data_IF_375949849733
#
_entry.id   IF_375949849733
#
_cell.length_a   1.000
_cell.length_b   1.000
_cell.length_c   1.000
_cell.angle_alpha   90.00
_cell.angle_beta   90.00
_cell.angle_gamma   90.00
#
_symmetry.space_group_name_H-M   'P 1'
#
loop_
_entity.id
_entity.type
_entity.pdbx_description
1 polymer ?
#
# COMPACT_ATOMS: atom_id res chain seq x y z
N UNK A 1 -11.97 25.29 85.05
CA UNK A 1 -12.01 26.23 84.13
C UNK A 1 -11.14 26.93 83.21
N UNK A 2 -11.19 26.93 81.88
CA UNK A 2 -10.57 27.36 80.69
C UNK A 2 -9.01 27.78 81.07
N UNK A 3 -8.40 26.40 79.83
CA UNK A 3 -7.03 27.20 79.43
C UNK A 3 -6.95 27.48 78.19
N UNK A 4 -6.00 28.68 77.73
CA UNK A 4 -6.43 29.57 77.19
C UNK A 4 -5.35 28.74 76.09
N UNK A 5 -6.04 29.67 74.67
CA UNK A 5 -5.63 28.95 73.41
C UNK A 5 -3.64 29.69 73.13
N UNK A 6 -3.80 28.86 72.17
CA UNK A 6 -2.12 30.09 71.50
C UNK A 6 -1.43 29.24 70.23
N UNK A 7 -1.99 30.10 69.18
CA UNK A 7 -1.90 29.07 67.79
C UNK A 7 -0.01 29.42 67.88
N UNK A 8 0.35 27.97 66.67
CA UNK A 8 1.52 28.44 65.66
C UNK A 8 1.55 27.36 64.16
N UNK A 9 1.54 27.67 63.91
CA UNK A 9 1.70 26.59 62.38
C UNK A 9 3.29 26.06 62.70
N UNK A 10 3.75 25.07 61.88
CA UNK A 10 4.33 25.03 61.07
C UNK A 10 5.06 23.74 60.69
N UNK A 11 3.91 22.90 59.06
CA UNK A 11 4.73 21.70 59.12
C UNK A 11 6.20 22.21 57.98
N UNK A 12 7.17 21.44 58.71
CA UNK A 12 8.11 21.34 57.65
C UNK A 12 7.89 20.05 56.31
N UNK A 13 9.27 20.11 55.85
CA UNK A 13 8.80 19.69 54.66
C UNK A 13 9.52 18.33 54.04
N UNK A 14 8.47 17.74 53.30
CA UNK A 14 8.44 16.36 52.93
C UNK A 14 9.91 16.46 52.57
N UNK A 15 10.30 15.48 52.44
CA UNK A 15 12.24 15.25 51.57
C UNK A 15 11.89 14.32 50.22
N UNK A 16 11.88 15.07 49.28
CA UNK A 16 11.78 14.89 47.75
C UNK A 16 12.58 13.64 47.24
N UNK A 17 12.78 12.68 47.32
CA UNK A 17 13.33 11.35 46.75
C UNK A 17 13.73 12.09 45.14
N UNK A 18 14.76 12.60 44.73
CA UNK A 18 15.41 13.07 43.82
C UNK A 18 15.42 10.83 42.93
N UNK A 19 14.42 10.75 41.98
CA UNK A 19 14.57 9.63 41.11
C UNK A 19 15.31 10.13 39.85
N UNK A 20 16.66 9.87 40.21
CA UNK A 20 17.69 10.24 39.00
C UNK A 20 17.59 9.19 38.36
N UNK A 21 16.70 8.92 37.08
CA UNK A 21 16.64 7.79 36.21
C UNK A 21 15.66 7.70 35.27
N UNK A 22 15.12 8.93 35.01
CA UNK A 22 13.96 8.82 33.97
C UNK A 22 13.81 9.80 32.72
N UNK A 23 15.10 10.14 32.17
CA UNK A 23 14.98 11.13 31.32
C UNK A 23 15.40 9.99 29.60
N UNK A 24 15.68 9.31 29.89
CA UNK A 24 16.27 8.44 28.52
C UNK A 24 15.63 7.28 28.22
N UNK A 25 14.58 6.87 28.65
CA UNK A 25 13.68 5.81 27.96
C UNK A 25 12.48 6.94 27.51
N UNK A 26 11.97 8.01 27.36
CA UNK A 26 11.85 8.57 26.45
C UNK A 26 11.51 8.92 25.27
N UNK A 27 12.32 8.66 24.87
CA UNK A 27 12.71 9.74 23.39
C UNK A 27 12.69 8.70 22.26
N UNK A 28 12.96 6.99 22.64
CA UNK A 28 12.73 6.19 21.72
C UNK A 28 11.65 5.98 21.50
N UNK A 29 10.56 5.60 22.28
CA UNK A 29 9.18 5.31 21.66
C UNK A 29 8.72 6.37 20.32
N UNK A 30 9.28 7.69 21.17
CA UNK A 30 8.96 8.75 20.67
C UNK A 30 9.87 8.67 19.11
N UNK A 31 10.70 8.51 18.65
CA UNK A 31 11.51 8.69 17.45
C UNK A 31 10.84 7.58 16.54
N UNK A 32 10.47 6.23 17.23
CA UNK A 32 10.05 5.14 16.49
C UNK A 32 8.43 5.49 15.85
N UNK A 33 7.82 6.28 16.93
CA UNK A 33 6.22 6.65 16.44
C UNK A 33 6.23 7.86 15.84
N UNK A 34 7.39 8.49 15.39
CA UNK A 34 7.47 9.62 14.37
C UNK A 34 8.00 9.17 12.97
N UNK A 35 8.50 8.04 13.20
CA UNK A 35 9.17 7.58 11.87
C UNK A 35 7.99 6.79 11.44
N UNK A 36 7.26 5.62 12.29
CA UNK A 36 6.10 5.52 11.66
C UNK A 36 4.99 6.25 11.13
N UNK A 37 4.74 7.41 11.55
CA UNK A 37 3.69 8.65 11.26
C UNK A 37 4.27 9.06 9.97
N UNK A 38 5.61 9.22 9.72
CA UNK A 38 5.69 9.70 8.24
C UNK A 38 6.32 9.15 7.33
N UNK A 39 7.07 7.83 7.88
CA UNK A 39 7.20 6.25 6.60
C UNK A 39 6.11 5.92 6.38
N UNK A 40 5.14 5.03 7.17
CA UNK A 40 3.87 4.65 7.08
C UNK A 40 3.11 5.18 5.54
N UNK A 41 2.70 6.45 5.87
CA UNK A 41 1.93 7.70 4.76
C UNK A 41 2.77 7.46 3.13
N UNK A 42 4.05 7.56 3.55
CA UNK A 42 4.92 7.56 2.34
C UNK A 42 5.08 6.34 1.47
N UNK A 43 5.54 4.77 2.33
CA UNK A 43 5.00 3.56 1.80
C UNK A 43 3.61 3.37 1.24
N UNK A 44 2.52 3.77 1.79
CA UNK A 44 1.45 3.97 1.48
C UNK A 44 1.41 4.57 -0.02
N UNK A 45 1.49 5.84 0.00
CA UNK A 45 1.71 6.70 -1.33
C UNK A 45 2.84 6.32 -2.25
N UNK A 46 4.19 5.54 -1.97
CA UNK A 46 4.34 5.12 -3.01
C UNK A 46 3.86 3.63 -3.63
N UNK A 47 3.38 2.94 -2.70
CA UNK A 47 2.85 1.93 -3.19
C UNK A 47 1.80 1.80 -3.70
N UNK A 48 0.57 2.80 -3.32
CA UNK A 48 -0.34 3.49 -4.12
C UNK A 48 0.14 4.18 -5.99
N UNK A 49 1.38 4.42 -5.92
CA UNK A 49 1.55 4.89 -7.24
C UNK A 49 2.43 3.89 -8.65
N UNK A 50 3.16 2.95 -7.52
CA UNK A 50 3.40 1.41 -8.68
C UNK A 50 2.21 1.08 -8.93
N UNK A 51 0.97 0.83 -7.43
CA UNK A 51 0.26 -0.03 -8.11
C UNK A 51 -0.60 0.55 -9.07
N UNK A 52 -1.30 1.90 -8.89
CA UNK A 52 -1.62 2.48 -10.51
C UNK A 52 -0.92 2.57 -11.55
N UNK A 53 0.23 2.63 -11.92
CA UNK A 53 1.09 1.88 -12.45
C UNK A 53 1.20 0.91 -13.13
N UNK A 54 1.25 -0.07 -12.76
CA UNK A 54 1.06 -1.65 -12.82
C UNK A 54 -0.13 -2.50 -13.51
N UNK A 55 -1.52 -1.67 -12.49
CA UNK A 55 -2.69 -1.81 -12.44
C UNK A 55 -3.10 -0.96 -14.25
N UNK A 56 -2.62 -0.08 -14.93
CA UNK A 56 -2.95 0.53 -15.73
C UNK A 56 -2.38 0.06 -16.75
N UNK A 57 -1.13 0.01 -16.61
CA UNK A 57 -0.45 -1.09 -17.85
C UNK A 57 -1.23 -2.38 -17.93
N UNK A 58 -1.22 -3.01 -17.15
CA UNK A 58 -2.35 -4.34 -17.31
C UNK A 58 -3.67 -4.25 -17.36
N UNK A 59 -4.39 -3.12 -17.20
CA UNK A 59 -5.02 -2.93 -17.87
C UNK A 59 -5.03 -2.80 -19.61
N UNK A 60 -4.73 -1.68 -19.44
CA UNK A 60 -4.31 -1.45 -21.16
C UNK A 60 -3.75 -2.39 -21.80
N UNK A 61 -2.48 -3.27 -21.69
CA UNK A 61 -2.19 -4.55 -21.70
C UNK A 61 -3.12 -5.69 -21.94
N UNK A 62 -3.72 -5.77 -21.95
CA UNK A 62 -5.07 -6.76 -21.59
C UNK A 62 -5.49 -6.97 -23.39
N UNK A 63 -4.78 -8.22 -23.64
CA UNK A 63 -5.00 -8.43 -24.94
C UNK A 63 -6.51 -8.35 -25.13
N UNK A 64 -7.23 -7.91 -26.01
CA UNK A 64 -8.55 -7.96 -26.21
C UNK A 64 -8.99 -8.60 -27.26
N UNK A 65 -9.27 -9.61 -26.97
CA UNK A 65 -9.83 -11.05 -28.00
C UNK A 65 -10.78 -12.20 -26.75
N UNK A 66 -10.73 -13.73 -27.42
CA UNK A 66 -11.51 -14.78 -26.72
C UNK A 66 -10.79 -15.34 -26.07
N UNK A 67 -10.92 -15.44 -24.84
CA UNK A 67 -10.04 -16.06 -23.76
C UNK A 67 -10.33 -17.99 -24.26
N UNK A 68 -8.88 -18.64 -24.14
CA UNK A 68 -8.85 -19.86 -24.33
C UNK A 68 -7.78 -20.52 -23.51
N UNK A 69 -7.35 -21.60 -23.90
CA UNK A 69 -5.89 -22.37 -23.77
C UNK A 69 -5.32 -22.69 -25.35
N UNK A 70 -3.97 -22.04 -25.36
CA UNK A 70 -2.71 -23.09 -26.36
C UNK A 70 -2.49 -23.92 -26.35
N UNK A 71 -2.08 -25.23 -26.74
CA UNK A 71 -1.56 -26.16 -26.55
C UNK A 71 -0.57 -26.20 -27.95
N UNK A 72 0.81 -26.11 -27.52
CA UNK A 72 2.16 -26.14 -28.23
C UNK A 72 2.02 -27.66 -28.82
N UNK A 73 2.20 -27.33 -30.24
CA UNK A 73 2.25 -29.07 -31.00
C UNK A 73 3.92 -29.11 -31.70
N UNK A 74 4.44 -27.80 -31.92
CA UNK A 74 5.70 -27.89 -32.75
C UNK A 74 6.45 -26.58 -32.56
N UNK A 75 7.69 -27.11 -32.67
CA UNK A 75 8.55 -26.12 -32.34
C UNK A 75 9.57 -26.18 -33.27
N UNK A 76 9.65 -24.88 -34.00
CA UNK A 76 10.84 -24.52 -35.49
C UNK A 76 11.15 -23.54 -35.07
N UNK A 77 13.30 -24.30 -35.08
CA UNK A 77 13.91 -23.08 -35.13
C UNK A 77 15.10 -23.04 -36.59
N UNK A 78 14.42 -21.63 -37.34
CA UNK A 78 15.43 -21.67 -38.60
C UNK A 78 16.15 -20.22 -38.67
N UNK A 79 17.26 -20.58 -38.93
CA UNK A 79 18.26 -19.00 -39.10
C UNK A 79 18.02 -17.92 -37.77
N UNK A 80 17.96 -18.87 -36.54
CA UNK A 80 17.70 -18.09 -35.22
C UNK A 80 16.56 -17.69 -34.88
N UNK A 81 14.99 -17.84 -35.55
CA UNK A 81 13.96 -17.36 -35.06
C UNK A 81 13.58 -18.57 -34.64
N UNK A 82 12.88 -19.03 -33.18
CA UNK A 82 12.51 -19.81 -32.82
C UNK A 82 10.81 -19.91 -32.57
N UNK A 83 10.45 -20.41 -33.64
CA UNK A 83 8.46 -20.31 -33.84
C UNK A 83 7.78 -21.48 -33.25
N UNK A 84 6.61 -21.21 -32.17
CA UNK A 84 6.47 -22.26 -31.18
C UNK A 84 4.57 -22.25 -32.29
N UNK A 85 4.17 -23.46 -32.87
CA UNK A 85 2.79 -23.30 -33.16
C UNK A 85 2.13 -24.07 -32.39
N UNK A 86 0.72 -24.00 -32.78
CA UNK A 86 0.13 -24.99 -31.83
C UNK A 86 -1.61 -24.64 -31.99
N UNK A 87 -2.36 -25.56 -31.20
CA UNK A 87 -3.48 -25.18 -31.84
C UNK A 87 -4.55 -24.19 -30.07
N UNK A 88 -5.03 -23.18 -30.32
CA UNK A 88 -6.01 -22.55 -29.73
C UNK A 88 -7.12 -22.91 -29.68
N UNK A 89 -7.92 -23.48 -28.29
CA UNK A 89 -9.23 -23.53 -28.37
C UNK A 89 -9.85 -22.30 -27.08
N UNK A 90 -11.30 -22.13 -27.85
CA UNK A 90 -11.50 -20.57 -26.35
C UNK A 90 -12.09 -21.72 -25.75
N UNK A 91 -12.17 -20.96 -24.08
CA UNK A 91 -12.71 -21.24 -23.22
C UNK A 91 -14.33 -22.52 -22.94
N UNK A 92 -15.12 -21.23 -24.18
CA UNK A 92 -16.42 -21.92 -24.08
C UNK A 92 -16.37 -23.31 -25.75
N UNK A 93 -15.03 -23.47 -25.72
CA UNK A 93 -15.14 -25.20 -26.74
C UNK A 93 -15.75 -24.50 -28.16
N UNK A 94 -16.04 -23.14 -28.70
CA UNK A 94 -17.26 -22.82 -29.79
C UNK A 94 -15.87 -22.41 -30.66
N UNK A 95 -14.47 -21.96 -30.21
CA UNK A 95 -13.99 -21.38 -31.43
C UNK A 95 -12.40 -22.66 -31.54
N UNK A 96 -11.90 -23.13 -32.06
CA UNK A 96 -10.36 -24.13 -32.28
C UNK A 96 -10.27 -23.70 -33.41
N UNK A 97 -8.83 -23.18 -33.29
CA UNK A 97 -8.42 -22.65 -34.30
C UNK A 97 -6.57 -23.39 -34.29
N UNK A 98 -5.93 -23.98 -35.52
CA UNK A 98 -5.04 -25.03 -35.58
C UNK A 98 -3.81 -23.70 -36.50
N UNK A 99 -2.72 -24.60 -36.28
CA UNK A 99 -1.94 -23.92 -36.85
C UNK A 99 -1.19 -22.56 -36.32
N UNK A 100 -1.95 -21.97 -34.95
CA UNK A 100 -1.54 -20.71 -34.68
C UNK A 100 -0.10 -20.06 -33.96
N UNK A 101 0.68 -19.32 -33.92
CA UNK A 101 1.99 -18.77 -33.75
C UNK A 101 1.55 -18.38 -31.95
N UNK A 102 2.40 -19.05 -31.65
CA UNK A 102 2.62 -18.68 -30.07
C UNK A 102 3.89 -18.40 -29.54
N UNK A 103 3.66 -17.91 -28.37
CA UNK A 103 5.01 -17.97 -27.60
C UNK A 103 6.32 -18.81 -27.46
N UNK A 104 7.44 -18.50 -28.14
CA UNK A 104 8.46 -19.27 -28.69
C UNK A 104 8.96 -20.25 -27.34
N UNK A 105 8.35 -19.46 -26.17
CA UNK A 105 8.93 -19.57 -24.25
C UNK A 105 8.26 -21.14 -24.00
N UNK A 106 6.95 -21.13 -24.48
CA UNK A 106 6.24 -22.25 -24.52
C UNK A 106 6.56 -23.74 -24.92
N UNK A 107 6.51 -24.83 -24.08
CA UNK A 107 7.48 -25.75 -23.94
C UNK A 107 6.27 -26.92 -24.67
N UNK A 108 6.79 -27.62 -26.30
CA UNK A 108 6.21 -28.62 -26.83
C UNK A 108 5.09 -29.51 -26.21
N UNK A 109 4.08 -29.30 -26.32
CA UNK A 109 2.96 -30.49 -25.36
C UNK A 109 2.38 -29.61 -23.94
N UNK A 110 2.90 -29.10 -23.73
CA UNK A 110 2.35 -27.80 -22.54
C UNK A 110 1.18 -26.82 -23.16
N UNK A 111 0.71 -26.85 -22.14
CA UNK A 111 -1.11 -25.73 -22.16
C UNK A 111 -0.57 -24.86 -21.94
N UNK A 112 -1.01 -23.65 -22.48
CA UNK A 112 -1.02 -22.28 -21.87
C UNK A 112 -1.93 -21.32 -21.85
N UNK A 113 -2.24 -20.43 -20.85
CA UNK A 113 -3.37 -19.75 -21.21
C UNK A 113 -3.38 -18.43 -21.94
N UNK A 114 -4.05 -18.31 -22.96
CA UNK A 114 -3.95 -17.36 -23.71
C UNK A 114 -4.97 -16.54 -24.31
N UNK A 115 -5.44 -15.41 -24.88
CA UNK A 115 -6.45 -14.71 -25.90
C UNK A 115 -6.04 -14.56 -26.80
N UNK A 116 -7.18 -15.08 -28.09
CA UNK A 116 -6.72 -15.19 -29.37
C UNK A 116 -7.87 -14.13 -29.93
N UNK A 117 -6.86 -12.79 -30.27
CA UNK A 117 -7.37 -12.28 -31.41
C UNK A 117 -7.97 -12.32 -32.56
N UNK A 118 -9.32 -12.17 -32.79
CA UNK A 118 -10.74 -12.47 -34.04
C UNK A 118 -9.56 -11.66 -35.23
N UNK A 119 -9.33 -10.06 -34.75
CA UNK A 119 -9.03 -9.25 -35.84
C UNK A 119 -7.72 -9.49 -36.55
N UNK A 120 -6.64 -9.97 -35.80
CA UNK A 120 -5.27 -10.10 -36.17
C UNK A 120 -4.87 -11.11 -36.89
N UNK A 121 -5.88 -12.47 -35.95
CA UNK A 121 -5.19 -13.69 -36.16
C UNK A 121 -4.01 -14.43 -35.04
N UNK A 122 -3.84 -13.59 -33.91
CA UNK A 122 -2.91 -13.15 -32.89
C UNK A 122 -3.26 -14.08 -31.52
N UNK A 123 -2.15 -14.84 -31.37
CA UNK A 123 -2.31 -15.01 -29.92
C UNK A 123 -0.98 -14.40 -29.08
N UNK A 124 -1.86 -13.98 -27.67
CA UNK A 124 -1.63 -13.29 -27.19
C UNK A 124 -1.34 -14.08 -25.67
N UNK A 125 0.27 -14.77 -25.18
CA UNK A 125 0.25 -15.23 -23.47
C UNK A 125 -0.58 -14.25 -22.72
N UNK A 126 -1.40 -15.21 -21.74
CA UNK A 126 -1.81 -14.49 -20.32
C UNK A 126 -1.27 -15.26 -19.17
N UNK A 127 -0.21 -14.29 -19.35
CA UNK A 127 1.12 -14.52 -17.97
C UNK A 127 -0.33 -15.29 -16.62
N UNK A 128 -0.39 -16.11 -15.85
CA UNK A 128 -1.06 -16.68 -15.44
C UNK A 128 -2.38 -15.70 -15.01
N UNK A 129 -3.35 -15.43 -15.32
CA UNK A 129 -4.67 -14.93 -14.96
C UNK A 129 -4.24 -13.55 -13.81
N UNK A 130 -3.57 -12.19 -14.32
CA UNK A 130 -2.85 -11.54 -13.36
C UNK A 130 -4.59 -11.26 -12.83
N UNK A 131 -4.58 -11.27 -11.41
CA UNK A 131 -5.73 -11.39 -10.57
C UNK A 131 -5.65 -9.57 -10.25
N UNK A 132 -6.78 -8.31 -10.71
CA UNK A 132 -6.37 -7.51 -9.98
C UNK A 132 -7.13 -7.12 -8.40
N UNK A 133 -7.31 -7.73 -7.84
CA UNK A 133 -7.68 -8.23 -6.70
C UNK A 133 -6.75 -7.76 -5.89
N UNK A 134 -5.71 -8.40 -5.65
CA UNK A 134 -4.95 -7.62 -4.65
C UNK A 134 -4.13 -6.18 -4.48
N UNK A 135 -4.09 -5.59 -5.95
CA UNK A 135 -3.70 -4.86 -6.27
C UNK A 135 -4.87 -3.09 -6.05
N UNK A 136 -6.13 -3.98 -6.16
CA UNK A 136 -7.22 -3.25 -6.11
C UNK A 136 -7.54 -3.11 -4.21
N UNK A 137 -7.31 -4.15 -3.43
CA UNK A 137 -7.32 -3.91 -2.16
C UNK A 137 -5.85 -3.09 -1.39
N UNK A 138 -5.20 -3.44 -2.19
CA UNK A 138 -3.82 -2.73 -1.47
C UNK A 138 -4.25 -1.13 -1.67
N UNK A 139 -4.82 -0.61 -2.82
CA UNK A 139 -5.05 0.82 -3.44
C UNK A 139 -5.88 1.40 -2.29
N UNK A 140 -7.00 0.76 -2.14
CA UNK A 140 -8.59 1.01 -1.33
C UNK A 140 -7.98 0.63 0.37
N UNK A 141 -7.18 0.02 0.78
CA UNK A 141 -6.88 0.08 2.05
C UNK A 141 -5.68 1.53 1.94
N UNK A 142 -4.94 1.52 1.33
CA UNK A 142 -3.58 2.99 1.21
C UNK A 142 -4.40 3.92 1.08
N UNK A 143 -5.17 4.43 -0.08
CA UNK A 143 -6.05 6.03 -0.15
C UNK A 143 -7.34 6.19 1.33
N UNK A 144 -7.85 4.96 1.49
CA UNK A 144 -8.62 5.24 3.21
C UNK A 144 -7.34 5.28 4.01
N UNK A 145 -6.60 4.50 4.25
CA UNK A 145 -5.32 5.23 5.34
C UNK A 145 -5.00 6.69 5.32
N UNK A 146 -4.70 6.95 4.10
CA UNK A 146 -4.13 8.41 3.54
C UNK A 146 -5.10 9.47 4.07
N UNK A 147 -6.68 9.42 3.32
CA UNK A 147 -7.58 9.74 4.05
C UNK A 147 -7.61 10.51 5.78
N UNK A 148 -7.79 9.19 6.43
CA UNK A 148 -7.87 9.32 7.89
C UNK A 148 -6.41 10.12 8.40
N UNK A 149 -5.15 9.61 8.03
CA UNK A 149 -4.08 10.20 8.28
C UNK A 149 -4.11 11.71 8.11
N UNK A 150 -4.20 11.86 6.92
CA UNK A 150 -4.52 13.49 6.65
C UNK A 150 -5.55 14.30 7.73
N UNK A 151 -6.87 13.70 7.90
CA UNK A 151 -8.14 14.51 8.60
C UNK A 151 -7.07 14.12 10.47
N UNK A 152 -6.33 13.32 10.43
CA UNK A 152 -5.99 13.16 11.91
C UNK A 152 -5.23 14.47 12.06
N UNK A 153 -4.02 14.52 10.55
CA UNK A 153 -3.35 15.51 10.43
C UNK A 153 -3.99 17.45 11.08
N UNK A 154 -4.88 17.31 10.29
CA UNK A 154 -5.52 18.54 9.87
C UNK A 154 -6.43 18.96 10.80
N UNK A 155 -7.28 18.13 11.84
CA UNK A 155 -7.58 18.23 12.99
C UNK A 155 -6.67 18.80 14.52
N UNK A 156 -5.53 18.05 14.28
CA UNK A 156 -4.63 18.25 15.23
C UNK A 156 -3.99 19.66 15.05
N UNK A 157 -3.61 20.01 13.57
CA UNK A 157 -3.53 21.44 13.57
C UNK A 157 -4.50 22.24 13.88
N UNK A 158 -5.50 22.42 13.15
CA UNK A 158 -6.74 23.01 14.04
C UNK A 158 -6.85 23.28 15.24
N UNK A 159 -7.06 22.36 16.23
CA UNK A 159 -7.05 22.18 17.97
C UNK A 159 -5.84 23.42 18.20
N UNK A 160 -4.54 22.59 17.63
CA UNK A 160 -3.55 23.75 17.83
C UNK A 160 -3.02 25.22 17.57
N UNK A 161 -4.21 25.18 16.82
CA UNK A 161 -4.15 26.85 16.67
C UNK A 161 -5.71 27.57 17.16
N UNK A 162 -6.25 26.86 17.95
CA UNK A 162 -7.17 27.03 18.71
C UNK A 162 -7.17 27.52 20.34
N UNK A 163 -6.08 26.87 20.38
CA UNK A 163 -5.55 27.58 22.00
C UNK A 163 -5.45 28.93 21.76
N UNK A 164 -6.12 30.03 22.08
CA UNK A 164 -6.11 31.53 22.54
C UNK A 164 -5.33 31.77 23.86
N UNK A 165 -3.83 31.97 23.28
CA UNK A 165 -2.51 32.65 24.26
C UNK A 165 -3.13 33.30 24.75
N UNK A 166 -3.04 32.93 26.29
CA UNK A 166 -3.94 33.59 27.26
C UNK A 166 -2.69 34.48 27.70
N UNK A 167 -2.21 35.36 27.59
CA UNK A 167 -1.37 36.73 27.86
C UNK A 167 -2.01 36.76 29.14
N UNK A 168 -1.45 37.04 29.76
CA UNK A 168 -1.63 37.08 31.69
C UNK A 168 -0.81 38.48 31.21
N UNK A 169 -1.36 39.56 31.46
CA UNK A 169 -1.67 41.31 31.91
C UNK A 169 -0.91 40.93 33.27
N UNK A 170 0.52 41.23 33.51
CA UNK A 170 1.12 41.37 34.65
C UNK A 170 0.49 42.89 34.73
N UNK A 171 0.29 43.14 35.45
CA UNK A 171 -0.72 44.13 36.06
C UNK A 171 0.53 44.93 36.86
N UNK A 172 1.35 45.95 36.96
CA UNK A 172 2.03 46.31 37.58
C UNK A 172 1.79 46.90 39.03
N UNK A 173 2.51 47.00 40.05
CA UNK A 173 1.97 47.70 41.39
C UNK A 173 3.13 48.78 41.38
N UNK A 174 2.88 49.40 41.44
CA UNK A 174 3.82 50.74 41.70
C UNK A 174 3.99 51.06 43.45
#
# INVERSE_FOLDING_TARGET
>A
MTATASSSSSAGPARHWRGFGTRVAAWWPSVFAVAFWVAAPLLCLYAALIGVQQLAHNLNDKAVGIPGTFTATSHNCQQQLCITSGTFTSDDARLVEPDLIGDFRWPVGSTSRAVYNAGSGEITGIADVWDPTPTLVGLAGSTIFLILWGYLVVVSRRRRRAEPTVVTASSGNG
#
